data_IF_001119172831
#
_entry.id   IF_001119172831
#
_cell.length_a   1.000
_cell.length_b   1.000
_cell.length_c   1.000
_cell.angle_alpha   90.00
_cell.angle_beta   90.00
_cell.angle_gamma   90.00
#
_symmetry.space_group_name_H-M   'P 1'
#
loop_
_entity.id
_entity.type
_entity.pdbx_description
1 polymer ?
#
# COMPACT_ATOMS: atom_id res chain seq x y z
N UNK A 1 -17.69 -4.76 14.69
CA UNK A 1 -18.09 -2.96 14.11
C UNK A 1 -17.09 -3.41 12.76
N UNK A 2 -17.43 -3.11 11.59
CA UNK A 2 -17.09 -3.67 10.30
C UNK A 2 -15.67 -2.84 9.83
N UNK A 3 -14.65 -3.04 9.74
CA UNK A 3 -13.29 -2.28 9.00
C UNK A 3 -13.33 -2.45 7.88
N UNK A 4 -12.89 -1.55 6.77
CA UNK A 4 -12.26 -1.61 5.77
C UNK A 4 -11.19 -0.91 5.64
N UNK A 5 -9.92 -1.14 4.98
CA UNK A 5 -8.85 -0.76 4.63
C UNK A 5 -8.38 -0.44 3.51
N UNK A 6 -8.18 1.15 3.30
CA UNK A 6 -7.45 2.09 1.74
C UNK A 6 -6.18 2.02 2.13
N UNK A 7 -5.58 1.46 1.25
CA UNK A 7 -3.56 1.77 0.97
C UNK A 7 -3.20 2.59 -0.43
N UNK A 8 -3.21 4.00 0.54
CA UNK A 8 -3.00 4.87 -0.92
C UNK A 8 -1.30 4.91 -1.27
N UNK A 9 -1.27 4.77 -2.27
CA UNK A 9 0.36 4.88 -2.80
C UNK A 9 0.83 5.70 -3.42
N UNK A 10 1.25 7.25 -3.15
CA UNK A 10 1.52 8.51 -3.76
C UNK A 10 2.99 7.96 -4.31
N UNK A 11 3.73 9.50 -5.32
CA UNK A 11 4.80 9.12 -5.53
C UNK A 11 5.95 9.71 -4.22
N UNK A 12 5.68 9.87 -3.50
CA UNK A 12 6.23 10.60 -2.02
C UNK A 12 6.18 9.78 -1.02
N UNK A 13 4.89 9.37 -0.91
CA UNK A 13 4.27 8.50 0.41
C UNK A 13 3.09 7.90 0.78
N UNK A 14 3.43 6.99 1.18
CA UNK A 14 2.10 6.13 1.17
C UNK A 14 1.19 5.56 2.67
N UNK A 15 0.49 5.81 2.66
CA UNK A 15 -0.47 5.49 3.73
C UNK A 15 -1.54 4.56 4.09
N UNK A 16 -1.91 3.71 5.02
CA UNK A 16 -2.79 2.82 5.24
C UNK A 16 -4.17 3.92 6.11
N UNK A 17 -5.18 3.32 5.88
CA UNK A 17 -6.75 3.86 6.21
C UNK A 17 -7.47 3.25 6.73
N UNK A 18 -7.66 2.68 7.95
CA UNK A 18 -9.10 2.30 8.11
C UNK A 18 -10.20 3.39 8.16
N UNK A 19 -11.23 2.70 7.48
CA UNK A 19 -12.70 3.33 7.37
C UNK A 19 -13.63 2.52 8.00
N UNK A 20 -14.28 3.09 9.00
CA UNK A 20 -15.38 2.31 9.67
C UNK A 20 -16.80 3.02 10.10
N UNK A 21 -17.89 2.71 10.00
CA UNK A 21 -19.02 3.80 10.41
C UNK A 21 -19.31 3.63 12.06
N UNK A 22 -19.00 4.26 12.59
CA UNK A 22 -19.40 4.74 14.32
C UNK A 22 -20.92 5.79 14.39
N UNK A 23 -21.93 5.36 14.99
CA UNK A 23 -22.68 6.49 15.50
C UNK A 23 -23.08 6.65 13.99
N UNK A 24 -23.08 6.18 13.05
CA UNK A 24 -23.82 6.92 11.67
C UNK A 24 -23.07 7.61 10.96
N UNK A 25 -21.97 7.39 11.59
CA UNK A 25 -21.01 8.51 10.85
C UNK A 25 -19.89 8.06 10.41
N UNK A 26 -19.13 8.25 8.94
CA UNK A 26 -17.77 7.88 9.02
C UNK A 26 -16.86 8.27 9.65
N UNK A 27 -15.88 6.78 9.98
CA UNK A 27 -14.16 7.54 10.72
C UNK A 27 -13.54 6.90 9.94
N UNK A 28 -12.74 7.46 9.87
CA UNK A 28 -11.21 7.31 9.15
C UNK A 28 -9.60 7.52 9.72
N UNK A 29 -9.28 6.39 9.89
CA UNK A 29 -7.89 6.09 11.30
C UNK A 29 -6.37 5.93 10.37
N UNK A 30 -6.02 7.40 10.17
CA UNK A 30 -4.54 6.73 9.37
C UNK A 30 -4.32 5.94 10.75
N UNK A 31 -3.29 4.07 10.27
CA UNK A 31 -2.61 3.36 10.85
C UNK A 31 -1.51 3.43 10.73
N UNK A 32 -0.84 3.46 9.60
CA UNK A 32 0.32 3.45 8.58
C UNK A 32 0.75 4.32 7.78
N UNK A 33 2.17 4.94 7.75
CA UNK A 33 2.68 6.03 6.89
C UNK A 33 4.16 5.54 6.34
N UNK A 34 4.43 5.44 4.93
CA UNK A 34 5.61 5.46 4.52
C UNK A 34 6.28 6.41 3.59
N UNK A 35 7.75 6.74 3.76
CA UNK A 35 7.82 6.91 2.50
C UNK A 35 8.16 6.07 1.08
N UNK A 36 7.99 7.12 0.13
CA UNK A 36 8.78 6.15 -1.34
C UNK A 36 9.40 7.32 -1.77
N UNK A 37 10.35 6.32 -2.82
CA UNK A 37 10.92 6.93 -3.28
C UNK A 37 11.67 6.16 -4.24
N UNK A 38 12.38 7.07 -5.13
CA UNK A 38 13.05 5.87 -6.25
C UNK A 38 14.51 5.52 -6.02
N UNK A 39 14.74 4.61 -6.56
CA UNK A 39 16.19 3.96 -6.19
C UNK A 39 17.19 3.82 -7.84
N UNK A 40 18.24 3.52 -7.66
CA UNK A 40 19.45 3.32 -8.88
C UNK A 40 19.43 2.03 -9.01
N UNK A 41 18.94 1.25 -9.74
CA UNK A 41 19.26 -0.18 -9.95
C UNK A 41 20.04 -0.46 -11.24
N UNK A 42 21.92 -0.48 -11.49
CA UNK A 42 22.62 -0.84 -12.42
C UNK A 42 22.33 0.03 -13.06
N UNK A 43 22.18 1.36 -13.07
CA UNK A 43 22.26 2.67 -13.74
C UNK A 43 21.02 3.22 -13.86
N UNK A 44 20.05 2.49 -13.98
CA UNK A 44 18.35 3.03 -14.03
C UNK A 44 17.85 3.39 -13.24
N UNK A 45 16.44 4.24 -13.02
CA UNK A 45 16.29 4.52 -11.86
C UNK A 45 14.88 4.41 -11.87
N UNK A 46 14.41 3.19 -10.54
CA UNK A 46 13.06 2.46 -10.59
C UNK A 46 12.69 2.79 -9.42
N UNK A 47 11.45 2.32 -9.11
CA UNK A 47 10.81 2.45 -7.89
C UNK A 47 11.31 1.53 -6.87
N UNK A 48 11.57 1.28 -5.91
CA UNK A 48 11.82 0.25 -4.82
C UNK A 48 10.55 -0.54 -4.39
N UNK A 49 10.40 -1.47 -5.55
CA UNK A 49 9.04 -2.17 -5.32
C UNK A 49 9.00 -3.24 -4.27
N UNK A 50 10.48 -3.68 -3.87
CA UNK A 50 10.52 -4.45 -1.99
C UNK A 50 10.15 -3.73 -1.00
N UNK A 51 10.53 -2.51 -0.88
CA UNK A 51 10.02 -1.35 -0.04
C UNK A 51 8.71 -1.61 -0.29
N UNK A 52 8.44 -1.24 -1.17
CA UNK A 52 6.87 -0.49 -1.24
C UNK A 52 5.65 -1.60 -0.61
N UNK A 53 6.44 -3.13 -1.31
CA UNK A 53 6.01 -5.05 -0.66
C UNK A 53 5.72 -4.72 0.54
N UNK A 54 6.94 -4.36 1.36
CA UNK A 54 7.34 -4.46 2.50
C UNK A 54 6.24 -3.64 3.51
N UNK A 55 6.13 -2.24 3.35
CA UNK A 55 5.21 -1.50 3.59
C UNK A 55 3.97 -1.74 3.90
N UNK A 56 3.46 -2.12 2.65
CA UNK A 56 1.87 -3.14 2.55
C UNK A 56 2.32 -3.83 3.42
N UNK A 57 2.83 -4.85 3.61
CA UNK A 57 2.59 -5.71 4.92
C UNK A 57 2.47 -5.40 5.89
N UNK A 58 3.32 -4.60 6.22
CA UNK A 58 3.32 -3.73 7.60
C UNK A 58 2.10 -3.13 8.20
N UNK A 59 1.96 -2.24 6.99
CA UNK A 59 0.09 -1.88 7.28
C UNK A 59 -1.19 -3.03 7.47
N UNK A 60 -0.93 -3.96 6.61
CA UNK A 60 -2.02 -4.82 6.82
C UNK A 60 -1.88 -5.51 8.22
N UNK A 61 -0.39 -5.63 8.84
CA UNK A 61 -0.11 -6.68 10.23
C UNK A 61 -0.15 -5.26 10.91
N UNK A 62 -0.38 -4.42 10.93
CA UNK A 62 -0.93 -3.00 12.02
C UNK A 62 -2.19 -3.02 12.48
N UNK A 63 -3.08 -3.80 11.26
CA UNK A 63 -4.83 -3.61 12.14
C UNK A 63 -4.67 -5.04 12.86
N UNK A 64 -3.75 -6.11 13.01
CA UNK A 64 -3.54 -7.17 13.90
C UNK A 64 -3.26 -6.34 15.36
N UNK A 65 -2.13 -5.83 15.13
CA UNK A 65 -1.34 -5.44 16.38
C UNK A 65 -2.53 -3.97 16.98
N UNK A 66 -3.19 -3.47 16.26
CA UNK A 66 -4.73 -2.48 17.39
C UNK A 66 -5.85 -3.16 17.54
N UNK A 67 -6.40 -4.66 16.89
CA UNK A 67 -7.25 -5.18 16.83
C UNK A 67 -8.33 -4.99 16.00
N UNK A 68 -8.12 -4.32 15.18
CA UNK A 68 -8.78 -3.85 14.18
C UNK A 68 -9.02 -4.63 12.83
N UNK A 69 -9.36 -5.61 12.60
CA UNK A 69 -9.06 -6.39 11.15
C UNK A 69 -9.80 -6.65 10.36
N UNK A 70 -9.53 -5.72 9.22
CA UNK A 70 -10.19 -5.61 8.24
C UNK A 70 -11.16 -6.69 7.52
N UNK A 71 -12.20 -6.30 6.62
CA UNK A 71 -13.07 -7.41 5.76
C UNK A 71 -12.27 -7.21 4.49
N UNK A 72 -12.08 -6.01 4.47
CA UNK A 72 -12.07 -5.60 2.97
C UNK A 72 -10.60 -4.95 2.67
N UNK A 73 -9.79 -4.98 1.39
CA UNK A 73 -8.67 -4.32 1.65
C UNK A 73 -8.30 -3.79 -0.11
N UNK A 74 -8.38 -2.27 -0.03
CA UNK A 74 -8.22 -2.14 -1.71
C UNK A 74 -6.70 -1.04 -1.10
N UNK A 75 -5.89 -1.35 -2.97
CA UNK A 75 -5.23 -0.28 -3.48
C UNK A 75 -5.13 0.65 -4.39
N UNK A 76 -4.55 2.25 -4.43
CA UNK A 76 -4.67 2.98 -5.29
C UNK A 76 -2.86 3.01 -5.39
N UNK A 77 -2.46 3.58 -6.38
CA UNK A 77 -1.40 4.08 -6.53
C UNK A 77 -1.72 4.74 -8.12
N UNK A 78 -0.27 5.69 -8.71
CA UNK A 78 -0.40 6.54 -9.46
C UNK A 78 -0.66 6.05 -11.02
N UNK A 79 -1.15 6.69 -12.60
CA UNK A 79 -1.08 5.77 -13.33
C UNK A 79 0.41 6.23 -14.06
N UNK A 80 0.51 5.51 -15.19
CA UNK A 80 1.67 6.08 -16.12
C UNK A 80 2.75 5.22 -15.96
N UNK A 81 2.64 4.43 -14.96
CA UNK A 81 3.82 3.18 -14.73
C UNK A 81 3.98 1.78 -15.37
N UNK A 82 4.01 0.91 -16.05
CA UNK A 82 3.90 -0.60 -16.24
C UNK A 82 5.33 -1.12 -16.14
N UNK A 83 5.39 -2.85 -15.84
CA UNK A 83 6.24 -3.52 -15.94
C UNK A 83 5.78 -4.45 -17.22
N UNK A 84 6.99 -5.03 -17.73
CA UNK A 84 6.99 -6.13 -19.03
C UNK A 84 7.03 -7.28 -18.01
N UNK A 85 6.25 -8.80 -18.33
CA UNK A 85 6.18 -10.05 -17.82
C UNK A 85 6.70 -10.33 -19.16
N UNK A 86 7.54 -11.93 -18.72
CA UNK A 86 7.45 -13.01 -19.59
C UNK A 86 6.38 -14.09 -19.22
N UNK A 87 6.41 -14.79 -19.77
CA UNK A 87 5.03 -16.34 -20.25
C UNK A 87 5.49 -16.46 -18.82
N UNK A 88 6.26 -17.01 -17.62
CA UNK A 88 6.28 -17.52 -16.40
C UNK A 88 5.95 -16.47 -15.35
N UNK A 89 5.60 -14.87 -15.95
CA UNK A 89 5.18 -13.87 -15.36
C UNK A 89 6.02 -13.47 -14.79
N UNK A 90 7.38 -13.75 -15.03
CA UNK A 90 8.74 -12.52 -14.46
C UNK A 90 8.53 -11.76 -15.37
N UNK A 91 9.26 -10.68 -14.54
CA UNK A 91 9.60 -9.18 -14.86
C UNK A 91 10.92 -9.30 -15.79
N UNK A 92 10.49 -8.56 -17.21
CA UNK A 92 11.26 -8.54 -18.10
C UNK A 92 12.02 -7.11 -18.00
N UNK A 93 13.11 -7.00 -17.95
CA UNK A 93 14.00 -5.69 -18.10
C UNK A 93 14.78 -5.52 -19.57
#
# INVERSE_FOLDING_TARGET
MTYHLAIDIGASSGRHILGYIDNGRLKLEEIHRFENYITNQNGTLVWDIEHLVSEVKKGIAKCKEIGKIPCTVAIDTWGVDYVLLDESKQEIL
#
